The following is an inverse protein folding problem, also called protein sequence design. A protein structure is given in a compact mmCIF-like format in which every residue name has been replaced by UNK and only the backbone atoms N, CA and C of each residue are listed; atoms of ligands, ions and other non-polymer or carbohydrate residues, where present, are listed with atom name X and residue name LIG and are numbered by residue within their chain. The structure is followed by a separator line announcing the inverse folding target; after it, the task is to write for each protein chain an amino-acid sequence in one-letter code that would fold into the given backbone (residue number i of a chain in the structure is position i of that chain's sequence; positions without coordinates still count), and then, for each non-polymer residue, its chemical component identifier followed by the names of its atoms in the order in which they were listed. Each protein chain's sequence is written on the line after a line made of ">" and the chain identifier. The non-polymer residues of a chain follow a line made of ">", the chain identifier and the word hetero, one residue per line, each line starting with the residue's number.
data_IF_349494694242
#
_entry.id   IF_349494694242
#
_cell.length_a   1.000
_cell.length_b   1.000
_cell.length_c   1.000
_cell.angle_alpha   90.00
_cell.angle_beta   90.00
_cell.angle_gamma   90.00
#
_symmetry.space_group_name_H-M   'P 1'
#
loop_
_entity.id
_entity.type
_entity.pdbx_description
1 polymer ?
#
# COMPACT_ATOMS: atom_id res chain seq x y z
N UNK A 1 10.45 29.51 -12.14
CA UNK A 1 8.84 29.81 -11.28
C UNK A 1 8.71 29.28 -9.90
N UNK A 2 8.74 30.25 -8.90
CA UNK A 2 8.32 29.51 -7.62
C UNK A 2 7.02 28.73 -7.50
N UNK A 3 7.37 27.19 -7.17
CA UNK A 3 5.92 26.66 -6.85
C UNK A 3 6.17 26.07 -5.06
N UNK A 4 5.56 26.14 -4.44
CA UNK A 4 5.33 25.55 -3.25
C UNK A 4 4.49 24.37 -3.45
N UNK A 5 5.35 23.45 -2.79
CA UNK A 5 4.46 21.87 -2.58
C UNK A 5 3.78 21.61 -1.35
N UNK A 6 2.42 21.17 -1.44
CA UNK A 6 1.15 21.70 -0.77
C UNK A 6 1.03 20.00 -0.03
N UNK A 7 1.34 18.98 -0.62
CA UNK A 7 1.68 17.33 -0.58
C UNK A 7 1.93 16.80 -1.05
N UNK A 8 1.60 14.93 -1.06
CA UNK A 8 1.59 14.00 -1.84
C UNK A 8 0.30 13.03 -2.31
N UNK A 9 0.59 12.55 -3.54
CA UNK A 9 -1.17 12.37 -3.50
C UNK A 9 -0.49 10.85 -4.71
N UNK A 10 -1.25 9.85 -4.84
CA UNK A 10 -1.11 8.49 -5.61
C UNK A 10 -1.02 9.31 -7.32
N UNK A 11 -0.58 9.05 -8.26
CA UNK A 11 -0.11 8.77 -9.54
C UNK A 11 -1.60 8.88 -10.34
N UNK A 12 -2.51 9.72 -10.99
CA UNK A 12 -3.93 9.55 -11.66
C UNK A 12 -3.70 8.80 -12.24
N UNK A 13 -2.61 8.64 -12.99
CA UNK A 13 -1.99 8.15 -14.37
C UNK A 13 -1.43 6.27 -14.28
N UNK A 14 -1.91 6.23 -12.57
CA UNK A 14 -1.75 4.05 -12.57
C UNK A 14 -0.13 4.32 -12.43
N UNK A 15 0.84 4.88 -12.62
CA UNK A 15 1.94 4.30 -13.29
C UNK A 15 2.62 3.57 -11.75
N UNK A 16 2.18 3.32 -10.79
CA UNK A 16 2.38 2.38 -9.07
C UNK A 16 3.12 3.94 -8.57
N UNK A 17 2.98 5.12 -8.97
CA UNK A 17 3.86 6.31 -7.73
C UNK A 17 2.97 6.71 -6.86
N UNK A 18 3.03 6.36 -5.42
CA UNK A 18 2.40 6.94 -4.56
C UNK A 18 2.78 8.34 -3.65
N UNK A 19 3.59 8.99 -4.42
CA UNK A 19 4.24 10.10 -3.77
C UNK A 19 3.93 11.02 -4.77
N UNK A 20 3.54 11.62 -5.90
CA UNK A 20 2.92 12.37 -6.75
C UNK A 20 3.14 14.00 -5.78
N UNK A 21 3.52 14.77 -6.06
CA UNK A 21 3.99 16.05 -5.78
C UNK A 21 2.75 16.86 -5.81
N UNK A 22 1.74 17.33 -5.31
CA UNK A 22 0.66 18.10 -4.91
C UNK A 22 1.81 19.74 -5.20
N UNK A 23 1.36 20.53 -6.17
CA UNK A 23 2.00 22.06 -6.21
C UNK A 23 1.31 22.77 -6.59
N UNK A 24 1.52 24.15 -5.75
CA UNK A 24 0.80 25.31 -5.93
C UNK A 24 1.92 26.60 -6.48
N UNK A 25 0.97 27.23 -7.90
CA UNK A 25 2.37 28.30 -8.24
C UNK A 25 2.40 29.92 -7.77
N UNK A 26 2.84 29.99 -6.48
CA UNK A 26 3.25 30.95 -6.01
C UNK A 26 3.23 32.30 -6.83
N UNK A 27 3.87 32.44 -8.15
CA UNK A 27 3.86 33.88 -8.98
C UNK A 27 3.18 34.58 -9.36
N UNK A 28 1.78 33.97 -9.47
CA UNK A 28 0.43 34.71 -9.83
C UNK A 28 -0.23 35.27 -8.50
N UNK A 29 -0.12 36.32 -8.56
CA UNK A 29 -1.13 37.34 -7.32
C UNK A 29 -2.32 37.06 -7.79
N UNK A 30 -3.08 35.83 -8.51
CA UNK A 30 -4.73 35.62 -8.78
C UNK A 30 -4.46 34.29 -9.06
N UNK A 31 -5.83 33.20 -7.77
CA UNK A 31 -6.12 32.04 -7.63
C UNK A 31 -5.26 31.15 -8.67
N UNK A 32 -4.46 31.23 -7.85
CA UNK A 32 -3.54 29.64 -8.38
C UNK A 32 -3.61 28.63 -7.85
N UNK A 33 -4.32 28.14 -9.03
CA UNK A 33 -4.51 26.20 -9.20
C UNK A 33 -3.88 25.39 -8.67
N UNK A 34 -3.93 24.69 -7.51
CA UNK A 34 -2.81 23.57 -7.74
C UNK A 34 -2.70 22.64 -8.75
N UNK A 35 -1.93 22.04 -8.88
CA UNK A 35 -2.08 20.95 -9.68
C UNK A 35 -0.56 19.66 -9.59
N UNK A 36 -0.88 18.26 -9.90
CA UNK A 36 0.39 16.92 -9.91
C UNK A 36 1.49 17.25 -10.60
N UNK A 37 2.30 17.12 -9.91
CA UNK A 37 3.34 16.69 -10.77
C UNK A 37 3.96 14.88 -10.21
N UNK A 38 3.79 14.41 -11.04
CA UNK A 38 4.09 13.07 -10.92
C UNK A 38 5.90 13.07 -11.46
N UNK A 39 6.90 12.87 -10.48
CA UNK A 39 8.10 12.14 -10.52
C UNK A 39 8.38 11.25 -11.28
N UNK A 40 8.15 10.15 -11.36
CA UNK A 40 8.27 9.07 -11.77
C UNK A 40 7.70 8.74 -13.67
N UNK A 41 6.80 8.85 -13.58
CA UNK A 41 5.72 9.39 -15.25
C UNK A 41 6.40 10.53 -16.31
N UNK A 42 6.57 11.75 -15.06
CA UNK A 42 6.90 13.03 -15.40
C UNK A 42 5.24 13.96 -15.88
N UNK A 43 4.25 13.08 -15.65
CA UNK A 43 2.80 13.47 -15.96
C UNK A 43 2.53 15.04 -15.08
N UNK A 44 1.98 15.91 -15.40
CA UNK A 44 1.15 17.07 -14.95
C UNK A 44 -0.21 17.21 -14.85
N UNK A 45 -0.67 17.33 -14.22
CA UNK A 45 -2.40 17.79 -13.98
C UNK A 45 -3.00 18.90 -13.48
N UNK A 46 -3.12 19.92 -14.01
CA UNK A 46 -3.67 20.65 -13.94
C UNK A 46 -4.92 20.96 -12.93
N UNK A 47 -5.38 21.55 -12.32
CA UNK A 47 -6.80 21.47 -11.78
C UNK A 47 -7.34 22.84 -12.65
N UNK A 48 -9.10 23.14 -13.56
CA UNK A 48 -8.69 24.32 -14.04
C UNK A 48 -9.91 25.30 -12.97
N UNK A 49 -10.52 24.89 -12.48
CA UNK A 49 -11.89 25.40 -11.32
C UNK A 49 -11.53 24.95 -10.05
N UNK A 50 -12.28 25.91 -8.84
CA UNK A 50 -11.75 25.96 -7.90
C UNK A 50 -12.49 24.23 -7.08
N UNK A 51 -13.68 23.88 -7.94
CA UNK A 51 -13.82 22.67 -7.44
C UNK A 51 -13.30 21.55 -7.56
N UNK A 52 -12.34 21.24 -8.71
CA UNK A 52 -11.20 20.22 -9.20
C UNK A 52 -10.07 20.83 -8.04
N UNK A 53 -9.63 22.24 -7.90
CA UNK A 53 -8.80 22.21 -6.51
C UNK A 53 -9.06 21.24 -5.19
N UNK A 54 -10.57 22.08 -4.64
CA UNK A 54 -10.34 21.58 -3.71
C UNK A 54 -10.92 19.90 -3.56
N UNK A 55 -11.60 19.10 -4.28
CA UNK A 55 -11.32 17.58 -4.37
C UNK A 55 -10.12 17.40 -4.45
N UNK A 56 -8.79 17.53 -5.31
CA UNK A 56 -7.48 17.48 -5.15
C UNK A 56 -7.26 17.81 -3.75
N UNK A 57 -7.39 19.10 -3.03
CA UNK A 57 -6.44 19.53 -2.01
C UNK A 57 -7.07 18.26 -0.47
N UNK A 58 -8.37 17.76 -0.96
CA UNK A 58 -9.28 16.77 0.00
C UNK A 58 -8.50 15.40 -0.43
N UNK A 59 -7.71 15.01 -1.55
CA UNK A 59 -7.05 13.90 -1.44
C UNK A 59 -5.63 13.89 -1.17
N UNK A 60 -5.31 14.91 -1.37
CA UNK A 60 -3.68 15.29 -1.04
C UNK A 60 -3.65 15.01 0.88
N UNK A 61 -2.50 13.92 0.95
CA UNK A 61 -2.03 13.91 2.03
C UNK A 61 -0.99 14.85 2.53
N UNK A 62 -1.08 15.50 3.34
CA UNK A 62 -0.28 16.03 3.82
C UNK A 62 1.41 15.76 3.99
N UNK A 63 2.43 16.48 3.75
CA UNK A 63 3.35 15.91 4.36
C UNK A 63 3.73 15.82 5.16
N UNK A 64 2.76 16.38 6.67
CA UNK A 64 3.37 16.13 8.13
C UNK A 64 2.57 15.09 8.04
N UNK A 65 1.72 14.42 7.93
CA UNK A 65 1.53 12.75 7.92
C UNK A 65 2.85 12.05 7.49
N UNK A 66 3.61 12.25 7.59
CA UNK A 66 4.83 11.03 7.49
C UNK A 66 5.56 11.12 9.01
N UNK A 67 4.76 11.70 9.86
CA UNK A 67 5.16 10.64 11.09
C UNK A 67 4.91 9.26 10.93
N UNK A 68 6.07 7.96 10.90
CA UNK A 68 5.50 6.53 10.81
C UNK A 68 4.64 6.74 11.93
N UNK A 69 3.52 5.29 11.63
CA UNK A 69 3.22 4.85 12.90
C UNK A 69 3.84 5.01 14.19
N UNK A 70 3.83 5.59 15.07
CA UNK A 70 4.46 4.96 16.55
C UNK A 70 3.52 3.76 17.01
N UNK A 71 4.84 3.27 17.09
CA UNK A 71 4.30 1.59 17.58
C UNK A 71 3.35 1.50 18.67
N UNK A 72 2.16 1.16 17.89
CA UNK A 72 0.82 1.31 19.61
C UNK A 72 1.70 0.08 20.42
N UNK A 73 1.51 0.98 21.90
CA UNK A 73 1.88 0.90 23.21
C UNK A 73 1.75 -0.92 23.07
N UNK A 74 2.41 -2.55 23.10
CA UNK A 74 2.18 -3.42 22.33
C UNK A 74 1.92 -3.39 24.21
N UNK A 75 0.32 -3.97 24.36
CA UNK A 75 -0.46 -4.44 25.92
C UNK A 75 0.84 -5.24 26.23
N UNK A 76 1.36 -4.81 27.75
CA UNK A 76 2.49 -5.58 28.29
C UNK A 76 1.22 -6.73 28.83
N UNK A 77 1.79 -7.95 28.78
CA UNK A 77 1.42 -9.22 29.34
C UNK A 77 1.10 -9.10 30.90
N UNK A 78 0.03 -8.62 31.42
CA UNK A 78 -0.32 -8.60 32.83
C UNK A 78 0.18 -10.51 33.18
N UNK A 79 1.38 -10.34 33.97
CA UNK A 79 2.01 -11.76 34.56
C UNK A 79 0.34 -12.23 34.85
N UNK A 80 -0.01 -13.15 34.30
CA UNK A 80 -0.44 -14.60 34.85
C UNK A 80 0.12 -14.88 36.02
N UNK A 81 -0.42 -14.80 37.45
CA UNK A 81 0.04 -15.48 38.14
C UNK A 81 -1.25 -16.68 38.43
N UNK A 82 -0.30 -17.83 39.17
CA UNK A 82 -1.41 -19.14 39.74
C UNK A 82 -1.47 -20.40 38.18
N UNK A 83 -0.76 -21.30 38.25
CA UNK A 83 -0.92 -22.63 37.99
C UNK A 83 -1.67 -23.32 38.50
N UNK A 84 -2.72 -23.96 38.32
CA UNK A 84 -2.11 -25.18 38.46
C UNK A 84 -2.28 -26.53 37.45
N UNK A 85 -1.55 -28.42 37.81
CA UNK A 85 -0.62 -28.60 36.58
C UNK A 85 -1.93 -29.33 35.28
N UNK A 86 -0.98 -29.29 34.15
CA UNK A 86 -1.53 -29.91 33.21
C UNK A 86 -0.65 -31.26 32.83
N UNK A 87 -0.49 -32.53 33.37
CA UNK A 87 0.67 -33.42 33.44
C UNK A 87 0.53 -34.15 31.26
N UNK A 88 1.70 -34.62 31.39
CA UNK A 88 2.60 -34.78 30.47
C UNK A 88 2.15 -34.75 28.65
N UNK A 89 3.08 -34.58 27.89
CA UNK A 89 2.93 -34.05 26.31
C UNK A 89 3.30 -35.70 26.19
N UNK A 90 2.73 -36.26 24.91
CA UNK A 90 3.70 -36.40 24.16
C UNK A 90 4.14 -36.31 22.35
N UNK A 91 5.03 -35.28 21.67
CA UNK A 91 5.59 -35.54 20.64
C UNK A 91 4.99 -35.89 19.29
N UNK A 92 4.49 -35.11 18.24
CA UNK A 92 4.60 -34.96 17.29
C UNK A 92 5.93 -35.35 16.28
N UNK A 93 6.11 -36.59 15.87
CA UNK A 93 7.56 -36.11 14.88
C UNK A 93 7.08 -36.66 13.77
N UNK A 94 8.05 -35.61 12.76
CA UNK A 94 7.75 -34.80 11.56
C UNK A 94 9.30 -35.41 11.16
N UNK A 95 9.65 -35.78 9.77
CA UNK A 95 9.08 -36.01 8.58
C UNK A 95 9.21 -37.37 7.71
N UNK A 96 8.65 -37.91 6.80
CA UNK A 96 9.26 -38.99 5.75
C UNK A 96 9.20 -38.57 4.08
N UNK A 97 9.40 -38.21 3.48
CA UNK A 97 9.12 -38.60 2.10
C UNK A 97 9.76 -40.41 1.93
N UNK A 98 9.60 -40.21 0.10
CA UNK A 98 8.72 -40.48 -0.99
C UNK A 98 8.56 -41.89 -1.46
N UNK A 99 7.13 -42.10 -2.00
CA UNK A 99 7.24 -42.89 -2.89
C UNK A 99 6.22 -42.31 -4.65
N UNK A 100 6.90 -43.37 -5.42
CA UNK A 100 6.62 -43.25 -7.05
C UNK A 100 5.17 -44.06 -7.45
N UNK A 101 4.98 -43.24 -8.34
CA UNK A 101 3.38 -43.86 -8.84
C UNK A 101 3.85 -45.18 -9.78
N UNK A 102 2.47 -46.13 -9.81
CA UNK A 102 2.33 -46.98 -11.06
C UNK A 102 1.60 -46.08 -11.88
N UNK A 103 1.71 -46.36 -13.43
CA UNK A 103 0.87 -45.91 -14.31
C UNK A 103 -0.14 -46.39 -14.84
N UNK A 104 -1.64 -46.44 -15.60
CA UNK A 104 -2.16 -47.29 -16.20
C UNK A 104 -2.57 -46.66 -17.07
N UNK A 105 -2.25 -47.13 -18.10
CA UNK A 105 -2.20 -46.78 -19.96
C UNK A 105 -4.15 -47.67 -19.73
N UNK A 106 -4.96 -46.82 -20.47
CA UNK A 106 -5.76 -47.28 -21.33
C UNK A 106 -5.71 -46.76 -22.86
N UNK A 107 -6.08 -46.90 -23.77
CA UNK A 107 -6.06 -46.34 -25.32
C UNK A 107 -7.81 -46.76 -25.54
N UNK A 108 -8.59 -45.90 -26.25
CA UNK A 108 -9.16 -46.02 -26.82
C UNK A 108 -9.73 -44.52 -27.78
N UNK A 109 -9.23 -44.28 -29.07
CA UNK A 109 -9.40 -44.38 -29.99
C UNK A 109 -11.07 -43.93 -30.52
N UNK A 110 -10.42 -43.23 -31.65
CA UNK A 110 -11.79 -42.91 -32.87
C UNK A 110 -12.17 -41.38 -32.80
N UNK A 111 -11.51 -41.01 -34.30
CA UNK A 111 -12.81 -41.00 -35.26
C UNK A 111 -13.87 -39.59 -35.38
N UNK A 112 -13.83 -38.70 -36.00
CA UNK A 112 -13.58 -38.64 -37.42
C UNK A 112 -13.32 -37.06 -37.45
#
# INVERSE_FOLDING_TARGET
>A
MASKTLGRIECPIQCGHTAAHVKIKTDKASAAFPYIHCRNCGAQLHTKNDEQAGYLLKRTRPEALDTPPEPAPTPTPTRAADAPPAAPTPVEPTPAPPAPAPRRRFAFRGAA
#
